data_IF_778009188659
#
_entry.id   IF_778009188659
#
_cell.length_a   1.000
_cell.length_b   1.000
_cell.length_c   1.000
_cell.angle_alpha   90.00
_cell.angle_beta   90.00
_cell.angle_gamma   90.00
#
_symmetry.space_group_name_H-M   'P 1'
#
loop_
_entity.id
_entity.type
_entity.pdbx_description
1 polymer ?
#
# COMPACT_ATOMS: atom_id res chain seq x y z
N UNK A 1 1.16 -30.79 1.14
CA UNK A 1 0.97 -30.25 0.70
C UNK A 1 0.22 -29.58 0.01
N UNK A 2 0.09 -29.80 0.28
CA UNK A 2 -0.45 -28.87 -0.16
C UNK A 2 -0.42 -28.09 0.76
N UNK A 3 -1.13 -27.47 1.50
CA UNK A 3 -1.35 -26.45 1.95
C UNK A 3 -0.67 -25.34 1.64
N UNK A 4 0.42 -25.83 1.17
CA UNK A 4 1.50 -24.76 0.64
C UNK A 4 1.15 -24.09 -0.68
N UNK A 5 0.54 -24.93 -1.51
CA UNK A 5 1.04 -24.98 -3.07
C UNK A 5 -0.87 -23.97 -2.86
N UNK A 6 -1.57 -24.48 -1.89
CA UNK A 6 -2.68 -23.08 -1.70
C UNK A 6 -2.47 -21.92 -1.42
N UNK A 7 -0.68 -21.46 -1.26
CA UNK A 7 -0.50 -20.42 -1.55
C UNK A 7 -0.48 -19.49 -2.82
N UNK A 8 -0.68 -20.48 -3.48
CA UNK A 8 -0.70 -19.77 -5.00
C UNK A 8 -1.79 -19.23 -5.41
N UNK A 9 -2.79 -19.00 -4.66
CA UNK A 9 -3.71 -18.36 -4.79
C UNK A 9 -4.10 -18.03 -3.13
N UNK A 10 -3.92 -18.33 -2.16
CA UNK A 10 -3.69 -17.82 -0.63
C UNK A 10 -5.35 -16.99 -0.50
N UNK A 11 -5.82 -17.75 -0.06
CA UNK A 11 -6.96 -16.33 0.29
C UNK A 11 -6.75 -15.87 1.18
N UNK A 12 -5.73 -16.40 2.07
CA UNK A 12 -5.31 -15.20 3.57
C UNK A 12 -4.10 -13.93 3.02
N UNK A 13 -3.89 -14.59 1.54
CA UNK A 13 -3.03 -13.34 1.69
C UNK A 13 -4.01 -11.74 0.67
N UNK A 14 -3.28 -10.65 1.53
CA UNK A 14 -4.23 -9.41 1.49
C UNK A 14 -3.32 -8.07 0.70
N UNK A 15 -3.94 -7.45 0.06
CA UNK A 15 -3.33 -6.03 -0.34
C UNK A 15 -4.08 -5.08 0.14
N UNK A 16 -3.00 -4.33 0.13
CA UNK A 16 -3.21 -2.60 1.14
C UNK A 16 -2.79 -1.37 0.09
N UNK A 17 -3.29 -0.86 0.76
CA UNK A 17 -2.98 0.76 -0.17
C UNK A 17 -2.43 1.84 1.42
N UNK A 18 -1.16 1.75 1.54
CA UNK A 18 -0.58 2.56 2.59
C UNK A 18 -0.57 4.24 1.77
N UNK A 19 -1.09 5.28 2.34
CA UNK A 19 -0.46 7.04 2.34
C UNK A 19 0.42 6.85 2.90
N UNK A 20 1.52 8.08 2.53
CA UNK A 20 2.58 8.50 2.80
C UNK A 20 2.91 9.96 2.57
N UNK A 21 3.30 10.94 3.34
CA UNK A 21 3.56 12.24 2.72
C UNK A 21 5.13 12.31 2.15
N UNK A 22 5.47 12.33 0.72
CA UNK A 22 6.56 12.51 0.25
C UNK A 22 7.85 12.49 0.84
N UNK A 23 7.26 14.40 1.27
CA UNK A 23 8.30 15.28 1.52
C UNK A 23 8.68 14.36 3.57
N UNK A 24 7.97 13.77 3.53
CA UNK A 24 8.21 13.27 5.21
C UNK A 24 8.97 11.73 5.07
N UNK A 25 8.42 10.98 4.08
CA UNK A 25 8.84 9.80 3.75
C UNK A 25 8.24 9.38 2.16
N UNK A 26 9.24 9.46 1.20
CA UNK A 26 9.07 8.95 -0.21
C UNK A 26 9.17 6.90 0.04
N UNK A 27 8.84 6.98 -1.54
CA UNK A 27 9.06 5.67 -2.21
C UNK A 27 10.70 5.31 -2.02
N UNK A 28 11.12 6.73 -2.56
CA UNK A 28 12.80 6.42 -2.50
C UNK A 28 13.80 6.15 -1.08
N UNK A 29 12.83 6.96 0.10
CA UNK A 29 13.27 6.58 0.60
C UNK A 29 12.99 5.38 0.87
N UNK A 30 12.58 4.44 1.04
CA UNK A 30 12.46 2.98 1.24
C UNK A 30 13.28 2.38 0.21
N UNK A 31 13.41 2.79 -0.46
CA UNK A 31 14.33 2.25 -1.62
C UNK A 31 15.69 2.24 -0.85
N UNK A 32 15.94 3.09 -0.74
CA UNK A 32 17.27 3.22 0.08
C UNK A 32 17.78 3.06 1.01
N UNK A 33 16.09 2.44 2.17
CA UNK A 33 16.57 1.86 3.52
C UNK A 33 16.61 0.38 3.24
N UNK A 34 15.70 -0.29 2.59
CA UNK A 34 16.00 -1.35 2.01
C UNK A 34 14.39 -2.00 2.97
N UNK A 35 14.79 -1.64 4.17
CA UNK A 35 13.59 -2.20 4.71
C UNK A 35 13.06 -0.92 5.24
N UNK A 36 12.08 -0.89 6.16
CA UNK A 36 11.52 0.08 7.44
C UNK A 36 10.32 -0.47 8.48
N UNK A 37 10.63 -0.04 9.61
CA UNK A 37 9.09 0.12 10.49
C UNK A 37 7.80 1.21 9.94
N UNK A 38 6.87 0.59 9.53
CA UNK A 38 5.97 1.30 9.29
C UNK A 38 5.77 1.93 10.68
N UNK A 39 5.23 3.31 11.20
CA UNK A 39 5.02 3.32 12.58
C UNK A 39 4.45 4.68 12.63
N UNK A 40 4.05 5.20 14.13
CA UNK A 40 3.36 6.72 14.09
C UNK A 40 1.98 6.21 13.42
N UNK A 41 1.19 5.45 13.05
CA UNK A 41 -0.04 5.32 12.60
C UNK A 41 -1.06 6.09 13.79
N UNK A 42 -1.67 6.37 14.45
CA UNK A 42 -2.43 7.32 15.62
C UNK A 42 -4.00 7.01 14.72
N UNK A 43 -4.38 7.19 13.83
CA UNK A 43 -5.81 7.59 13.05
C UNK A 43 -6.47 5.56 13.64
N UNK A 44 -7.27 6.08 14.00
CA UNK A 44 -8.20 4.74 14.74
C UNK A 44 -8.78 3.96 13.77
N UNK A 45 -9.13 4.67 12.54
CA UNK A 45 -9.74 3.75 11.85
C UNK A 45 -8.23 2.69 10.98
N UNK A 46 -7.29 3.72 10.64
CA UNK A 46 -5.97 3.07 9.90
C UNK A 46 -5.29 1.87 10.61
N UNK A 47 -5.36 2.15 12.37
CA UNK A 47 -5.28 1.31 13.10
C UNK A 47 -6.06 0.10 13.03
N UNK A 48 -7.49 0.14 12.71
CA UNK A 48 -8.28 -0.80 12.60
C UNK A 48 -7.66 -1.85 11.92
N UNK A 49 -7.24 -1.38 10.58
CA UNK A 49 -6.91 -2.05 9.25
C UNK A 49 -5.50 -2.61 9.31
N UNK A 50 -4.69 -2.29 10.29
CA UNK A 50 -3.50 -2.70 10.50
C UNK A 50 -3.34 -3.63 11.48
N UNK A 51 -4.34 -3.99 12.30
CA UNK A 51 -4.39 -5.10 13.06
C UNK A 51 -4.46 -6.47 11.87
N UNK A 52 -4.83 -5.88 10.78
CA UNK A 52 -5.23 -7.18 10.35
C UNK A 52 -4.16 -7.11 9.38
N UNK A 53 -3.05 -6.44 9.07
CA UNK A 53 -1.83 -6.85 8.59
C UNK A 53 -0.99 -7.64 8.37
N UNK A 54 -0.94 -8.66 7.63
CA UNK A 54 0.26 -10.22 8.22
C UNK A 54 1.42 -10.06 7.18
N UNK A 55 2.60 -10.53 7.67
CA UNK A 55 3.51 -11.29 6.88
C UNK A 55 2.98 -11.75 5.64
N UNK A 56 3.63 -11.17 4.61
CA UNK A 56 3.50 -11.64 3.31
C UNK A 56 2.41 -10.72 2.20
N UNK A 57 1.65 -9.92 2.99
CA UNK A 57 0.47 -9.26 2.27
C UNK A 57 1.41 -8.11 1.47
N UNK A 58 1.16 -7.51 0.23
CA UNK A 58 1.41 -6.85 -0.44
C UNK A 58 0.56 -5.13 -0.06
N UNK A 59 1.31 -3.86 -0.95
CA UNK A 59 0.79 -3.01 -0.71
C UNK A 59 1.28 -2.18 -1.34
N UNK A 60 0.54 -1.17 -1.75
CA UNK A 60 1.00 0.04 -3.15
C UNK A 60 0.79 1.17 -2.22
N UNK A 61 2.34 1.69 -2.50
CA UNK A 61 2.41 3.00 -1.43
C UNK A 61 2.09 4.07 -1.97
N UNK A 62 0.86 4.76 -1.55
CA UNK A 62 0.20 6.19 -2.17
C UNK A 62 1.09 7.61 -1.78
N UNK A 63 1.79 8.32 -2.63
CA UNK A 63 2.51 9.63 -2.27
C UNK A 63 0.80 10.48 -2.08
N UNK A 64 0.86 11.03 -0.52
CA UNK A 64 -0.42 11.81 -0.27
C UNK A 64 -0.11 13.14 -0.96
N UNK A 65 -1.02 14.24 -0.72
CA UNK A 65 -0.92 15.52 -1.19
C UNK A 65 -1.96 15.87 -1.93
N UNK A 66 -2.11 17.07 -2.54
CA UNK A 66 -2.84 17.78 -3.66
C UNK A 66 -3.45 16.70 -4.92
N UNK A 67 -2.42 15.85 -5.14
CA UNK A 67 -2.79 14.70 -6.27
C UNK A 67 -1.97 13.39 -5.74
N UNK A 68 -2.68 12.90 -5.29
CA UNK A 68 -2.33 11.30 -4.65
C UNK A 68 -1.75 10.04 -5.59
N UNK A 69 -0.93 9.73 -5.63
CA UNK A 69 -0.62 8.67 -6.96
C UNK A 69 -0.15 7.45 -6.20
N UNK A 70 -0.60 6.72 -6.48
CA UNK A 70 0.05 5.39 -6.38
C UNK A 70 1.62 4.85 -7.27
N UNK A 71 2.84 4.63 -6.29
CA UNK A 71 3.97 5.20 -6.96
C UNK A 71 4.49 3.34 -7.29
N UNK A 72 4.47 2.49 -5.84
CA UNK A 72 5.27 1.20 -5.99
C UNK A 72 4.76 0.31 -4.70
N UNK A 73 5.29 -0.91 -5.04
CA UNK A 73 4.87 -2.22 -4.79
C UNK A 73 5.95 -2.02 -3.68
N UNK A 74 5.21 -2.79 -2.09
CA UNK A 74 6.21 -3.18 -1.15
C UNK A 74 5.45 -4.28 -0.51
N UNK A 75 6.49 -4.94 0.45
CA UNK A 75 5.79 -5.93 0.97
C UNK A 75 5.55 -6.22 2.12
N UNK A 76 4.83 -6.83 2.90
CA UNK A 76 5.13 -6.90 4.73
C UNK A 76 5.70 -7.92 4.68
N UNK A 77 6.26 -7.86 5.39
CA UNK A 77 7.84 -9.05 6.15
C UNK A 77 7.93 -9.10 7.98
N UNK A 78 6.88 -8.72 8.71
CA UNK A 78 6.47 -9.03 9.70
C UNK A 78 4.78 -8.68 10.03
N UNK A 79 4.68 -9.63 10.76
CA UNK A 79 3.22 -9.26 11.36
C UNK A 79 3.13 -7.60 12.02
N UNK A 80 1.88 -7.68 12.81
CA UNK A 80 1.85 -6.09 13.36
C UNK A 80 2.04 -6.56 14.75
N UNK A 81 2.93 -5.67 15.11
CA UNK A 81 3.29 -5.78 17.20
C UNK A 81 3.40 -4.47 17.12
N UNK A 82 3.38 -3.85 18.53
CA UNK A 82 3.29 -2.70 19.41
C UNK A 82 4.26 -2.01 18.67
N UNK A 83 4.21 -0.63 18.22
CA UNK A 83 4.74 0.53 17.87
C UNK A 83 5.86 0.88 18.78
N UNK A 84 6.84 0.59 18.54
CA UNK A 84 8.09 1.01 19.47
C UNK A 84 8.25 2.63 19.64
N UNK A 85 7.61 3.50 18.64
CA UNK A 85 7.65 5.32 18.90
C UNK A 85 6.68 5.46 19.74
N UNK A 86 5.29 4.12 20.45
CA UNK A 86 4.72 4.96 21.19
C UNK A 86 4.46 4.28 22.27
N UNK A 87 3.86 4.99 23.30
CA UNK A 87 4.15 4.48 24.82
C UNK A 87 2.60 2.91 24.96
N UNK A 88 1.54 3.43 24.52
CA UNK A 88 0.06 3.21 24.78
C UNK A 88 0.04 1.90 23.36
N UNK A 89 0.30 0.39 23.70
CA UNK A 89 0.79 -0.67 23.37
C UNK A 89 -0.72 -0.71 22.13
N UNK A 90 -1.65 0.08 21.88
CA UNK A 90 -2.41 -0.03 21.10
C UNK A 90 -2.41 0.27 20.09
N UNK A 91 -1.21 1.15 19.80
CA UNK A 91 -0.80 1.60 18.68
C UNK A 91 0.35 0.40 18.28
N UNK A 92 0.69 0.11 16.96
CA UNK A 92 0.88 -0.88 16.55
C UNK A 92 1.88 -0.44 14.74
N UNK A 93 2.72 -1.01 14.82
CA UNK A 93 3.74 -0.65 13.73
C UNK A 93 3.66 -2.23 12.42
N UNK A 94 4.27 -2.41 11.67
CA UNK A 94 4.66 -3.83 10.70
C UNK A 94 6.01 -3.46 10.20
N UNK A 95 7.06 -4.49 9.66
CA UNK A 95 8.40 -4.58 8.76
C UNK A 95 7.56 -4.37 7.55
N UNK A 96 8.43 -3.40 6.57
CA UNK A 96 7.94 -3.33 5.25
C UNK A 96 9.15 -3.49 4.18
N UNK A 97 9.16 -3.86 3.46
CA UNK A 97 10.28 -4.03 2.38
C UNK A 97 9.77 -3.67 0.76
N UNK A 98 10.59 -2.45 0.09
CA UNK A 98 10.49 -2.99 -1.38
C UNK A 98 10.37 -3.59 -1.94
N UNK A 99 9.57 -3.63 -3.17
CA UNK A 99 9.45 -4.28 -4.15
C UNK A 99 9.78 -4.07 -5.43
N UNK A 100 9.12 -3.14 -5.77
CA UNK A 100 9.58 -2.56 -6.83
C UNK A 100 8.56 -1.17 -7.32
N UNK A 101 9.06 -0.35 -8.25
CA UNK A 101 8.05 0.44 -8.76
C UNK A 101 7.06 0.60 -9.96
N UNK A 102 5.61 0.85 -10.01
CA UNK A 102 5.23 1.11 -11.07
C UNK A 102 5.95 1.34 -12.14
N UNK A 103 5.28 0.84 -13.28
CA UNK A 103 5.63 1.54 -14.41
C UNK A 103 5.65 2.41 -14.73
N UNK A 104 4.24 3.25 -14.02
CA UNK A 104 4.39 4.59 -14.16
C UNK A 104 3.45 4.44 -12.91
N UNK A 105 3.58 5.98 -12.46
CA UNK A 105 2.36 6.17 -11.52
C UNK A 105 1.39 6.28 -11.65
N UNK A 106 0.07 5.76 -10.55
CA UNK A 106 -1.07 5.78 -11.04
C UNK A 106 -1.81 6.80 -10.33
N UNK A 107 -2.56 8.21 -10.50
CA UNK A 107 -2.79 9.36 -10.02
C UNK A 107 -4.58 8.20 -9.17
N UNK A 108 -4.82 8.43 -8.32
CA UNK A 108 -6.03 8.12 -7.24
C UNK A 108 -7.04 9.17 -8.14
N UNK A 109 -7.10 9.85 -8.66
CA UNK A 109 -8.63 10.61 -9.34
C UNK A 109 -8.53 9.83 -10.84
N UNK A 110 -7.65 8.48 -11.24
CA UNK A 110 -8.17 8.08 -12.49
C UNK A 110 -8.47 7.17 -12.19
N UNK A 111 -8.80 6.65 -11.06
CA UNK A 111 -9.57 5.31 -10.40
C UNK A 111 -11.17 6.17 -10.15
N UNK A 112 -11.06 7.39 -9.78
CA UNK A 112 -12.52 7.48 -9.10
C UNK A 112 -13.55 7.04 -9.71
N UNK A 113 -13.70 6.81 -10.90
CA UNK A 113 -14.84 6.21 -11.92
C UNK A 113 -14.51 4.73 -11.83
N UNK A 114 -13.78 3.83 -11.45
CA UNK A 114 -13.88 2.80 -11.96
C UNK A 114 -14.49 2.18 -10.69
N UNK A 115 -15.63 0.89 -10.97
CA UNK A 115 -16.87 0.45 -10.02
C UNK A 115 -15.94 -0.37 -8.94
N UNK A 116 -14.51 -0.96 -9.16
CA UNK A 116 -14.21 -1.20 -7.92
C UNK A 116 -13.41 -0.23 -7.20
N UNK A 117 -13.42 1.02 -7.01
CA UNK A 117 -12.84 1.67 -6.41
C UNK A 117 -13.53 2.65 -5.82
N UNK A 118 -15.02 2.16 -5.40
CA UNK A 118 -15.87 2.83 -4.64
C UNK A 118 -15.65 2.97 -2.97
N UNK A 119 -14.68 2.20 -2.64
CA UNK A 119 -14.21 2.17 -1.08
C UNK A 119 -13.47 3.45 -0.78
N UNK A 120 -13.06 4.19 -2.13
CA UNK A 120 -11.85 5.03 -1.62
C UNK A 120 -12.07 6.17 -1.98
N UNK A 121 -12.02 7.39 -1.37
CA UNK A 121 -12.12 8.65 -1.53
C UNK A 121 -11.00 8.95 -2.13
N UNK A 122 -10.39 9.70 -3.32
CA UNK A 122 -8.89 9.59 -3.83
C UNK A 122 -8.68 11.15 -3.45
N UNK A 123 -10.11 11.83 -2.46
CA UNK A 123 -9.34 13.31 -2.40
C UNK A 123 -9.55 13.32 -0.78
N UNK A 124 -9.95 12.06 -0.41
CA UNK A 124 -9.92 11.97 1.22
C UNK A 124 -8.38 11.41 1.63
N UNK A 125 -7.68 11.06 0.75
CA UNK A 125 -6.84 10.04 0.93
C UNK A 125 -5.67 10.96 2.11
N UNK A 126 -5.93 10.22 3.26
CA UNK A 126 -5.17 10.89 4.19
C UNK A 126 -3.87 10.20 4.35
N UNK A 127 -2.42 11.14 5.04
CA UNK A 127 -1.42 10.51 5.34
C UNK A 127 -1.52 9.36 6.58
N UNK A 128 -0.16 8.39 5.95
CA UNK A 128 -0.44 7.42 7.03
C UNK A 128 -1.86 6.31 6.65
N UNK A 129 -2.81 6.68 5.75
CA UNK A 129 -3.91 5.76 5.78
C UNK A 129 -3.34 4.30 5.38
N UNK A 130 -4.36 3.61 5.73
CA UNK A 130 -3.90 1.97 5.89
C UNK A 130 -5.80 1.76 5.09
N UNK A 131 -5.59 1.03 3.73
CA UNK A 131 -7.07 0.46 3.42
C UNK A 131 -6.53 -0.71 2.50
N UNK A 132 -7.63 -1.65 2.64
CA UNK A 132 -7.66 -3.07 2.42
C UNK A 132 -8.11 -2.77 0.48
N UNK A 133 -7.49 -3.69 -0.27
CA UNK A 133 -7.69 -3.21 -1.60
C UNK A 133 -8.02 -4.81 -1.98
N UNK A 134 -9.10 -4.91 -3.01
CA UNK A 134 -9.61 -6.55 -3.44
C UNK A 134 -8.41 -6.43 -4.45
N UNK A 135 -8.57 -7.86 -4.67
CA UNK A 135 -7.89 -8.29 -5.58
C UNK A 135 -8.11 -8.07 -6.79
N UNK A 136 -9.02 -7.74 -7.45
CA UNK A 136 -9.51 -7.39 -8.50
C UNK A 136 -8.74 -5.72 -8.45
N UNK A 137 -9.23 -4.66 -7.47
CA UNK A 137 -8.69 -3.64 -7.61
C UNK A 137 -7.14 -3.62 -7.88
N UNK A 138 -6.80 -4.17 -7.59
CA UNK A 138 -5.12 -4.44 -7.06
C UNK A 138 -4.83 -4.86 -8.92
N UNK A 139 -5.16 -5.93 -9.16
CA UNK A 139 -4.97 -6.05 -10.87
C UNK A 139 -5.23 -4.86 -11.80
N UNK A 140 -6.37 -4.60 -11.41
CA UNK A 140 -6.96 -3.19 -12.27
C UNK A 140 -5.76 -1.98 -12.62
N UNK A 141 -4.89 -2.01 -10.78
CA UNK A 141 -4.25 -1.21 -11.01
C UNK A 141 -2.51 -0.76 -11.43
N UNK A 142 -2.41 -2.39 -11.36
CA UNK A 142 -1.08 -2.65 -12.12
C UNK A 142 -1.25 -2.38 -13.23
N UNK A 143 -2.21 -3.21 -14.39
CA UNK A 143 -2.57 -2.69 -15.54
C UNK A 143 -2.65 -1.46 -15.63
N UNK A 144 -3.60 -0.39 -15.14
CA UNK A 144 -3.36 0.88 -15.61
C UNK A 144 -2.16 1.27 -15.25
N UNK A 145 -0.93 1.02 -14.41
CA UNK A 145 0.38 1.79 -14.62
C UNK A 145 0.78 1.06 -16.25
N UNK A 146 0.81 0.13 -16.76
CA UNK A 146 1.10 -0.71 -17.78
C UNK A 146 1.02 0.03 -18.66
N UNK A 147 -0.30 0.28 -19.31
CA UNK A 147 -0.98 0.53 -19.94
C UNK A 147 -0.13 2.72 -20.16
N UNK A 148 -0.44 3.15 -19.08
CA UNK A 148 0.57 4.34 -18.80
C UNK A 148 1.66 4.88 -19.03
N UNK A 149 2.55 3.15 -19.00
CA UNK A 149 3.75 3.26 -19.34
C UNK A 149 3.98 3.02 -20.95
N UNK A 150 3.22 1.92 -21.90
CA UNK A 150 2.83 2.16 -22.60
C UNK A 150 2.73 3.18 -23.50
N UNK A 151 2.09 3.81 -23.24
CA UNK A 151 1.54 5.33 -24.08
C UNK A 151 2.60 6.56 -23.81
N UNK A 152 3.27 6.34 -22.77
CA UNK A 152 4.62 7.19 -22.76
C UNK A 152 5.57 6.43 -23.54
N UNK A 153 5.82 5.54 -23.60
CA UNK A 153 7.14 4.61 -24.74
C UNK A 153 6.73 5.17 -25.93
N UNK A 154 5.60 5.03 -26.54
CA UNK A 154 5.22 5.60 -27.74
C UNK A 154 5.00 6.82 -28.23
N UNK A 155 4.97 7.92 -27.39
CA UNK A 155 4.77 9.51 -26.95
C UNK A 155 6.22 9.59 -27.46
#
# INVERSE_FOLDING_TARGET
MEEQRMKAYDPVTDYWILGTDPEEYSYDDLERESSTVWSGVTDYLALKFLRDIDAGDFVLICHTGDEPELVGIARVISDAYPDPTQTDPEFMAFDLEPVRRLESPVALAELADDPDFDEIDPEDMPELAVLPVSARLWERILEVAREHATLLAEG
#
